data_IF_383234051851
#
_entry.id   IF_383234051851
#
_cell.length_a   1.000
_cell.length_b   1.000
_cell.length_c   1.000
_cell.angle_alpha   90.00
_cell.angle_beta   90.00
_cell.angle_gamma   90.00
#
_symmetry.space_group_name_H-M   'P 1'
#
loop_
_entity.id
_entity.type
_entity.pdbx_description
1 polymer ?
#
# COMPACT_ATOMS: atom_id res chain seq x y z
N UNK A 1 -6.60 3.30 -2.20
CA UNK A 1 -5.88 2.93 -3.25
C UNK A 1 -6.79 3.16 -4.67
N UNK A 2 -7.83 3.20 -4.87
CA UNK A 2 -8.15 3.63 -6.16
C UNK A 2 -8.41 5.24 -6.10
N UNK A 3 -8.47 6.14 -5.18
CA UNK A 3 -8.27 7.11 -5.06
C UNK A 3 -6.75 7.62 -5.43
N UNK A 4 -5.69 7.10 -5.56
CA UNK A 4 -4.29 7.62 -6.58
C UNK A 4 -4.36 6.39 -7.35
N UNK A 5 -4.81 5.70 -7.85
CA UNK A 5 -4.52 4.79 -8.89
C UNK A 5 -3.11 4.09 -8.75
N UNK A 6 -3.88 3.07 -7.17
CA UNK A 6 -2.64 1.84 -6.96
C UNK A 6 -3.48 0.80 -6.92
N UNK A 7 -3.18 -0.48 -7.09
CA UNK A 7 -3.75 -1.54 -7.00
C UNK A 7 -4.85 -1.95 -8.30
N UNK A 8 -4.22 -1.35 -9.63
CA UNK A 8 -5.08 -1.97 -10.60
C UNK A 8 -5.54 -3.15 -11.08
N UNK A 9 -6.16 -3.49 -12.04
CA UNK A 9 -6.04 -4.91 -12.25
C UNK A 9 -6.91 -5.72 -10.74
N UNK A 10 -7.80 -5.56 -10.35
CA UNK A 10 -8.18 -6.30 -9.06
C UNK A 10 -7.58 -6.83 -8.00
N UNK A 11 -6.29 -5.43 -7.94
CA UNK A 11 -5.27 -5.93 -7.06
C UNK A 11 -5.54 -5.81 -5.37
N UNK A 12 -5.86 -4.76 -5.61
CA UNK A 12 -6.65 -4.31 -4.21
C UNK A 12 -6.52 -5.25 -3.02
N UNK A 13 -7.73 -6.25 -3.09
CA UNK A 13 -7.69 -7.25 -1.73
C UNK A 13 -6.65 -8.02 -1.45
N UNK A 14 -5.71 -8.05 -2.68
CA UNK A 14 -4.61 -9.05 -2.57
C UNK A 14 -3.77 -8.06 -1.61
N UNK A 15 -3.12 -6.76 -2.27
CA UNK A 15 -2.20 -5.45 -1.60
C UNK A 15 -2.90 -5.32 -0.10
N UNK A 16 -3.65 -5.68 0.52
CA UNK A 16 -5.10 -5.45 2.11
C UNK A 16 -4.91 -6.25 2.33
N UNK A 17 -4.59 -7.81 2.26
CA UNK A 17 -4.42 -9.11 2.32
C UNK A 17 -2.95 -9.64 2.95
N UNK A 18 -2.18 -8.51 1.86
CA UNK A 18 -0.59 -8.76 2.54
C UNK A 18 -0.27 -8.47 3.89
N UNK A 19 -1.01 -7.01 4.18
CA UNK A 19 -0.11 -6.21 5.04
C UNK A 19 -0.84 -6.80 6.36
N UNK A 20 -1.99 -7.54 6.19
CA UNK A 20 -2.25 -8.13 7.37
C UNK A 20 -1.47 -9.52 7.44
N UNK A 21 -1.55 -10.08 6.42
CA UNK A 21 -0.71 -11.81 7.18
C UNK A 21 0.50 -11.55 7.25
N UNK A 22 1.54 -10.42 7.13
CA UNK A 22 2.39 -9.88 7.70
C UNK A 22 2.44 -8.97 8.90
N UNK A 23 0.90 -8.93 9.96
CA UNK A 23 1.14 -8.38 10.93
C UNK A 23 1.67 -6.80 10.89
N UNK A 24 1.63 -6.09 9.97
CA UNK A 24 1.78 -4.39 10.06
C UNK A 24 0.57 -3.77 10.18
N UNK A 25 -0.63 -4.51 9.96
CA UNK A 25 -1.93 -4.04 10.98
C UNK A 25 -2.74 -5.06 10.76
N UNK A 26 -3.72 -4.62 12.30
CA UNK A 26 -4.69 -5.87 12.51
C UNK A 26 -6.10 -5.25 12.60
N UNK A 27 -7.05 -6.29 12.32
CA UNK A 27 -8.20 -6.23 11.94
C UNK A 27 -9.29 -5.70 13.43
N UNK A 28 -9.67 -4.83 13.39
CA UNK A 28 -10.63 -4.25 14.68
C UNK A 28 -11.84 -4.89 14.27
N UNK A 29 -12.86 -4.34 15.61
CA UNK A 29 -14.56 -4.28 15.69
C UNK A 29 -14.83 -3.51 14.28
N UNK A 30 -15.54 -3.84 13.03
CA UNK A 30 -16.02 -2.97 12.17
C UNK A 30 -15.07 -2.96 10.96
N UNK A 31 -14.49 -3.90 10.98
CA UNK A 31 -13.18 -3.92 9.99
C UNK A 31 -12.67 -2.85 9.57
N UNK A 32 -11.98 -2.32 10.67
CA UNK A 32 -11.26 -0.93 10.94
C UNK A 32 -9.71 -1.73 10.76
N UNK A 33 -8.50 -1.28 10.28
CA UNK A 33 -7.19 -1.78 10.36
C UNK A 33 -6.54 -1.02 11.08
N UNK A 34 -6.10 -1.17 12.03
CA UNK A 34 -4.99 -0.54 13.21
C UNK A 34 -3.72 -0.81 13.03
N UNK A 35 -3.09 -0.16 12.51
CA UNK A 35 -1.79 -0.36 12.92
C UNK A 35 -1.21 -1.10 14.07
N UNK A 36 0.24 -2.01 13.53
CA UNK A 36 1.20 -2.49 15.05
C UNK A 36 2.31 -1.48 15.36
N UNK A 37 2.94 -1.69 16.18
CA UNK A 37 3.92 -1.06 16.63
C UNK A 37 5.28 -1.46 14.96
N UNK A 38 5.39 -2.52 14.69
CA UNK A 38 6.29 -2.64 13.82
C UNK A 38 5.78 -1.94 12.31
N UNK A 39 4.27 -2.41 12.09
CA UNK A 39 3.30 -1.54 10.58
C UNK A 39 3.94 0.22 10.67
N UNK A 40 4.33 0.83 11.80
CA UNK A 40 4.11 2.12 12.08
C UNK A 40 5.84 2.44 12.09
N UNK A 41 6.46 1.66 12.57
CA UNK A 41 7.96 1.81 12.20
C UNK A 41 8.36 1.71 11.06
N UNK A 42 8.32 0.69 10.39
CA UNK A 42 8.84 1.19 8.58
C UNK A 42 8.80 2.07 8.75
N UNK A 43 7.27 2.18 8.09
CA UNK A 43 6.47 3.69 7.49
C UNK A 43 6.65 5.02 7.94
N UNK A 44 7.71 4.88 9.26
CA UNK A 44 8.16 6.12 9.54
C UNK A 44 9.23 5.55 9.25
N UNK A 45 10.30 5.01 9.27
CA UNK A 45 11.58 4.30 8.95
C UNK A 45 11.92 4.46 7.49
N UNK A 46 11.13 4.25 6.84
CA UNK A 46 11.25 4.18 5.49
C UNK A 46 10.87 6.11 4.65
N UNK A 47 10.20 6.39 5.39
CA UNK A 47 9.79 7.88 4.99
C UNK A 47 10.83 9.13 5.47
N UNK A 48 11.27 8.41 6.56
CA UNK A 48 12.55 9.16 6.87
C UNK A 48 14.29 9.21 6.36
N UNK A 49 14.29 8.14 5.53
CA UNK A 49 15.33 7.57 4.62
C UNK A 49 14.81 8.61 3.35
N UNK A 50 13.56 8.21 3.23
CA UNK A 50 12.88 8.71 1.39
C UNK A 50 11.37 8.61 1.57
N UNK A 51 10.74 9.89 1.57
CA UNK A 51 9.96 10.47 1.52
C UNK A 51 8.57 9.22 -0.16
N UNK A 52 9.55 9.44 -0.90
CA UNK A 52 8.89 8.63 -1.99
C UNK A 52 8.37 6.77 -2.36
N UNK A 53 9.42 6.53 -0.91
CA UNK A 53 8.95 4.91 -1.13
C UNK A 53 7.73 4.49 -0.13
N UNK A 54 7.36 5.83 0.40
CA UNK A 54 6.01 5.75 1.43
C UNK A 54 4.97 6.54 0.49
N UNK A 55 5.00 7.41 -0.62
CA UNK A 55 4.41 7.51 -1.22
C UNK A 55 3.51 6.88 -2.59
N UNK A 56 2.34 6.96 -2.64
CA UNK A 56 1.60 6.45 -3.88
C UNK A 56 1.80 7.05 -5.35
N UNK A 57 2.61 7.77 -5.24
CA UNK A 57 3.13 8.48 -6.52
C UNK A 57 3.55 7.92 -7.47
N UNK A 58 4.83 7.32 -7.52
CA UNK A 58 6.18 6.15 -7.94
C UNK A 58 5.22 5.06 -7.88
N UNK A 59 3.89 4.59 -7.12
CA UNK A 59 2.98 3.01 -7.46
C UNK A 59 2.25 3.43 -8.96
N UNK A 60 1.55 4.20 -8.64
CA UNK A 60 0.48 4.79 -9.22
C UNK A 60 1.30 5.33 -10.70
N UNK A 61 1.97 5.96 -11.10
CA UNK A 61 3.23 6.27 -12.26
C UNK A 61 4.04 4.23 -13.05
N UNK A 62 3.76 4.01 -12.31
CA UNK A 62 4.12 2.30 -12.24
C UNK A 62 2.93 1.57 -13.18
N UNK A 63 2.08 1.31 -12.88
CA UNK A 63 1.12 0.85 -12.82
C UNK A 63 -0.24 1.74 -14.29
N UNK A 64 0.30 2.81 -14.23
CA UNK A 64 -0.37 3.59 -15.26
C UNK A 64 0.37 3.42 -16.86
N UNK A 65 2.22 2.95 -16.45
CA UNK A 65 3.13 2.37 -17.72
C UNK A 65 3.14 1.53 -18.01
N UNK A 66 3.00 0.30 -16.72
CA UNK A 66 2.33 -1.36 -17.33
C UNK A 66 1.13 -1.24 -18.19
N UNK A 67 0.13 -0.09 -17.85
CA UNK A 67 -1.23 -0.20 -18.95
C UNK A 67 -1.20 0.47 -20.19
N UNK A 68 0.17 1.45 -20.48
CA UNK A 68 -0.16 1.98 -22.17
C UNK A 68 0.81 1.05 -22.48
N UNK A 69 1.38 -0.46 -21.86
CA UNK A 69 2.25 -1.53 -22.64
C UNK A 69 1.15 -2.32 -23.18
N UNK A 70 0.14 -2.62 -22.02
CA UNK A 70 -1.19 -3.47 -22.03
C UNK A 70 -2.16 -3.15 -23.19
N UNK A 71 -2.24 -1.81 -23.76
CA UNK A 71 -2.77 -1.82 -24.97
C UNK A 71 -2.02 -1.51 -25.97
#
# INVERSE_FOLDING_TARGET
MEKHGIGTDASIPTHINNICQRNYVKISNGRQLIPTKLGILLVHGYRRIDNDLVSSNIRSDMEKELNQIAK
#
